data_IF_067756355510
#
_entry.id   IF_067756355510
#
_cell.length_a   1.000
_cell.length_b   1.000
_cell.length_c   1.000
_cell.angle_alpha   90.00
_cell.angle_beta   90.00
_cell.angle_gamma   90.00
#
_symmetry.space_group_name_H-M   'P 1'
#
loop_
_entity.id
_entity.type
_entity.pdbx_description
1 polymer ?
#
# COMPACT_ATOMS: atom_id res chain seq x y z
N UNK A 1 -25.31 12.17 15.47
CA UNK A 1 -24.74 12.09 14.56
C UNK A 1 -24.85 10.64 13.96
N UNK A 2 -24.96 9.90 12.33
CA UNK A 2 -24.94 8.83 12.43
C UNK A 2 -23.65 8.23 12.27
N UNK A 3 -23.30 7.36 13.46
CA UNK A 3 -22.13 6.82 13.03
C UNK A 3 -21.24 6.65 11.90
N UNK A 4 -21.74 5.91 10.79
CA UNK A 4 -20.93 6.09 9.62
C UNK A 4 -20.58 7.68 9.09
N UNK A 5 -21.48 8.52 9.68
CA UNK A 5 -20.68 9.75 9.22
C UNK A 5 -19.65 10.37 10.12
N UNK A 6 -19.74 9.79 11.37
CA UNK A 6 -18.41 10.29 11.98
C UNK A 6 -16.86 9.38 11.62
N UNK A 7 -17.64 7.92 11.02
CA UNK A 7 -16.15 7.16 11.24
C UNK A 7 -15.64 7.05 9.52
N UNK A 8 -17.02 7.26 8.97
CA UNK A 8 -16.37 7.03 7.14
C UNK A 8 -16.10 8.25 6.33
N UNK A 9 -17.22 8.94 6.62
CA UNK A 9 -17.73 10.54 6.11
C UNK A 9 -16.57 11.45 6.25
N UNK A 10 -16.34 11.69 7.30
CA UNK A 10 -15.77 13.07 7.80
C UNK A 10 -14.58 12.56 7.76
N UNK A 11 -13.76 11.32 8.05
CA UNK A 11 -12.52 11.35 8.12
C UNK A 11 -11.96 11.07 6.92
N UNK A 12 -12.38 10.64 6.12
CA UNK A 12 -12.63 10.62 4.13
C UNK A 12 -12.46 12.21 3.63
N UNK A 13 -13.44 12.88 3.94
CA UNK A 13 -13.70 14.12 3.46
C UNK A 13 -12.82 15.14 4.19
N UNK A 14 -11.91 15.42 5.00
CA UNK A 14 -10.92 15.91 6.03
C UNK A 14 -9.56 15.27 5.15
N UNK A 15 -9.47 14.87 5.37
CA UNK A 15 -7.74 14.06 4.54
C UNK A 15 -7.85 14.36 3.27
N UNK A 16 -9.07 14.29 2.10
CA UNK A 16 -9.43 14.50 1.08
C UNK A 16 -9.47 16.10 0.67
N UNK A 17 -9.79 16.90 1.32
CA UNK A 17 -10.14 18.05 1.03
C UNK A 17 -8.21 18.91 1.58
N UNK A 18 -8.01 18.59 2.43
CA UNK A 18 -6.86 18.69 3.26
C UNK A 18 -5.39 18.72 2.15
N UNK A 19 -5.88 17.22 1.55
CA UNK A 19 -4.73 16.82 0.62
C UNK A 19 -4.90 17.74 -0.79
N UNK A 20 -5.99 17.88 -1.09
CA UNK A 20 -6.80 18.18 -2.51
C UNK A 20 -5.87 20.11 -2.22
N UNK A 21 -6.04 20.39 -1.30
CA UNK A 21 -5.67 22.51 -0.83
C UNK A 21 -4.27 22.49 -0.67
N UNK A 22 -3.38 21.47 -0.25
CA UNK A 22 -1.54 21.95 0.65
C UNK A 22 -1.05 20.73 -0.49
N UNK A 23 -1.76 20.15 -1.43
CA UNK A 23 -1.06 19.79 -2.72
C UNK A 23 0.08 20.50 -3.48
N UNK A 24 -0.64 21.32 -4.41
CA UNK A 24 -0.14 22.97 -5.20
C UNK A 24 0.93 23.19 -4.79
N UNK A 25 0.28 23.44 -3.25
CA UNK A 25 1.44 24.49 -2.69
C UNK A 25 2.71 23.97 -2.51
N UNK A 26 2.49 22.28 -1.69
CA UNK A 26 4.12 21.53 -2.07
C UNK A 26 4.59 21.30 -2.64
N UNK A 27 4.12 20.99 -4.47
CA UNK A 27 4.65 21.07 -5.18
C UNK A 27 5.53 22.07 -5.62
N UNK A 28 5.10 23.32 -5.61
CA UNK A 28 5.42 24.27 -6.05
C UNK A 28 7.01 24.59 -5.38
N UNK A 29 6.54 24.33 -3.94
CA UNK A 29 7.50 24.54 -3.00
C UNK A 29 9.02 23.73 -3.77
N UNK A 30 8.67 22.42 -3.76
CA UNK A 30 9.71 21.66 -3.94
C UNK A 30 9.82 21.72 -5.20
N UNK A 31 9.31 22.18 -6.48
CA UNK A 31 9.97 22.71 -7.47
C UNK A 31 11.24 23.68 -7.34
N UNK A 32 10.74 24.87 -6.64
CA UNK A 32 11.78 25.84 -6.00
C UNK A 32 12.81 25.43 -5.37
N UNK A 33 12.77 24.30 -4.58
CA UNK A 33 14.08 23.70 -4.03
C UNK A 33 14.25 23.35 -4.42
N UNK A 34 14.18 22.63 -5.27
CA UNK A 34 15.56 21.62 -6.06
C UNK A 34 14.58 20.54 -5.58
N UNK A 35 13.45 19.91 -5.18
CA UNK A 35 13.55 18.50 -4.43
C UNK A 35 12.86 17.76 -5.48
N UNK A 36 14.01 17.41 -6.10
CA UNK A 36 13.25 16.29 -6.97
C UNK A 36 13.83 15.37 -7.38
N UNK A 37 13.10 14.32 -7.78
CA UNK A 37 14.03 13.03 -8.43
C UNK A 37 14.08 13.32 -10.18
N UNK A 38 15.51 13.21 -10.08
CA UNK A 38 16.31 13.37 -11.51
C UNK A 38 16.31 12.36 -12.38
N UNK A 39 16.14 12.62 -13.82
CA UNK A 39 16.09 11.17 -14.44
C UNK A 39 17.52 10.65 -14.42
N UNK A 40 17.46 9.03 -14.57
CA UNK A 40 18.41 8.79 -14.99
C UNK A 40 18.23 7.31 -16.08
N UNK A 41 19.20 6.31 -16.18
CA UNK A 41 19.38 5.20 -17.51
C UNK A 41 18.18 4.02 -16.38
N UNK A 42 17.96 4.50 -15.08
CA UNK A 42 17.11 2.96 -14.74
C UNK A 42 15.49 3.41 -14.46
N UNK A 43 15.33 5.05 -14.41
CA UNK A 43 14.05 5.35 -14.26
C UNK A 43 13.32 5.33 -15.60
N UNK A 44 11.86 5.75 -15.16
CA UNK A 44 10.98 5.80 -16.43
C UNK A 44 10.97 7.02 -16.31
N UNK A 45 10.81 7.84 -15.60
CA UNK A 45 10.61 9.27 -15.87
C UNK A 45 11.92 10.31 -16.49
N UNK A 46 11.25 10.93 -17.64
CA UNK A 46 12.04 11.93 -18.25
C UNK A 46 11.85 13.20 -18.18
N UNK A 47 11.98 13.94 -16.88
CA UNK A 47 11.88 15.21 -16.86
C UNK A 47 11.54 14.57 -14.89
N UNK A 48 11.94 16.41 -14.23
CA UNK A 48 12.73 15.88 -12.89
C UNK A 48 10.96 16.07 -12.36
N UNK A 49 11.08 15.15 -11.17
CA UNK A 49 9.66 15.20 -10.73
C UNK A 49 9.52 15.48 -9.04
N UNK A 50 9.02 16.00 -8.46
CA UNK A 50 9.07 16.80 -6.92
C UNK A 50 8.74 15.30 -6.05
N UNK A 51 9.68 14.63 -5.18
CA UNK A 51 9.73 13.72 -4.33
C UNK A 51 8.90 13.89 -2.92
N UNK A 52 7.61 14.55 -2.60
CA UNK A 52 7.59 15.03 -1.42
C UNK A 52 5.95 15.08 -1.04
N UNK A 53 5.21 14.18 -2.44
CA UNK A 53 3.93 13.36 -2.02
C UNK A 53 3.43 12.87 -0.93
N UNK A 54 4.12 12.12 -0.34
CA UNK A 54 4.18 12.08 1.24
C UNK A 54 3.73 12.68 2.17
N UNK A 55 4.29 13.54 2.38
CA UNK A 55 3.79 14.60 2.69
C UNK A 55 2.73 15.30 3.07
N UNK A 56 2.31 15.60 2.02
CA UNK A 56 0.68 16.10 1.32
C UNK A 56 -0.43 14.81 2.48
N UNK A 57 -0.12 13.63 1.42
CA UNK A 57 -0.94 12.61 2.24
C UNK A 57 -0.81 12.76 3.69
N UNK A 58 0.33 12.49 4.26
CA UNK A 58 0.76 12.71 5.96
C UNK A 58 -0.39 14.04 6.60
N UNK A 59 -0.05 15.03 5.73
CA UNK A 59 -0.81 15.68 6.26
C UNK A 59 -2.48 16.15 6.88
N UNK A 60 -2.97 15.27 5.16
CA UNK A 60 -4.27 15.25 5.34
C UNK A 60 -4.96 14.20 6.88
N UNK A 61 -3.73 13.05 6.63
CA UNK A 61 -4.25 11.63 7.53
C UNK A 61 -3.99 12.67 9.40
N UNK A 62 -3.34 13.41 9.47
CA UNK A 62 -2.97 13.89 10.62
C UNK A 62 -4.37 15.01 11.32
N UNK A 63 -4.56 15.87 10.35
CA UNK A 63 -5.77 16.78 10.39
C UNK A 63 -6.98 15.68 10.72
N UNK A 64 -6.86 14.69 9.65
CA UNK A 64 -8.11 14.02 9.82
C UNK A 64 -8.12 13.12 11.16
N UNK A 65 -6.93 12.64 11.35
CA UNK A 65 -7.27 12.05 12.61
C UNK A 65 -7.25 12.98 14.10
N UNK A 66 -6.84 14.39 14.13
CA UNK A 66 -6.78 15.62 15.03
C UNK A 66 -8.33 15.76 15.09
N UNK A 67 -9.30 15.94 14.34
CA UNK A 67 -10.68 16.12 13.88
C UNK A 67 -11.53 15.28 14.49
N UNK A 68 -11.15 13.96 13.85
CA UNK A 68 -11.60 13.05 14.57
C UNK A 68 -11.37 12.73 16.10
N UNK A 69 -10.34 12.97 16.62
CA UNK A 69 -10.24 12.59 18.34
C UNK A 69 -10.88 13.24 19.44
N UNK A 70 -11.33 14.51 18.83
CA UNK A 70 -12.56 15.06 18.88
C UNK A 70 -14.12 14.33 19.97
N UNK A 71 -13.96 13.08 19.01
CA UNK A 71 -15.35 11.84 18.82
C UNK A 71 -14.65 11.02 19.08
N UNK A 72 -13.29 10.48 19.11
CA UNK A 72 -12.95 9.01 19.30
C UNK A 72 -11.76 9.48 20.30
N UNK A 73 -11.50 9.83 21.52
CA UNK A 73 -10.57 10.16 22.39
C UNK A 73 -9.88 8.60 22.61
N UNK A 74 -8.64 7.98 21.62
CA UNK A 74 -8.04 7.15 21.19
C UNK A 74 -6.76 7.39 21.69
N UNK A 75 -6.07 6.72 22.32
CA UNK A 75 -4.45 6.49 22.73
C UNK A 75 -4.13 5.64 21.32
N UNK A 76 -4.88 4.77 20.46
CA UNK A 76 -4.63 4.38 19.34
C UNK A 76 -4.16 5.11 18.34
N UNK A 77 -5.30 5.70 18.08
CA UNK A 77 -4.99 7.41 17.03
C UNK A 77 -3.43 7.70 17.77
N UNK A 78 -3.56 8.39 18.80
CA UNK A 78 -1.92 8.90 19.07
C UNK A 78 -1.01 8.33 18.86
N UNK A 79 -0.70 6.59 19.30
CA UNK A 79 0.14 5.84 18.96
C UNK A 79 0.20 5.66 17.17
N UNK A 80 -1.08 5.39 16.43
CA UNK A 80 -0.30 5.58 14.70
C UNK A 80 -0.04 6.62 14.33
N UNK A 81 -0.39 7.98 14.99
CA UNK A 81 0.10 9.14 14.35
C UNK A 81 1.69 9.54 14.84
N UNK A 82 2.26 9.18 15.62
CA UNK A 82 3.42 9.16 16.70
C UNK A 82 4.65 7.80 15.21
N UNK A 83 3.97 7.16 15.41
CA UNK A 83 4.53 5.85 14.46
C UNK A 83 4.73 6.14 12.71
N UNK A 84 3.54 7.29 12.14
CA UNK A 84 3.75 7.25 10.77
C UNK A 84 5.04 8.72 10.77
N UNK A 85 4.52 9.43 11.80
CA UNK A 85 5.67 10.39 11.58
C UNK A 85 6.94 10.07 11.50
N UNK A 86 7.40 9.32 12.52
CA UNK A 86 8.51 8.97 12.82
C UNK A 86 8.80 8.02 10.74
N UNK A 87 8.33 6.91 10.67
CA UNK A 87 8.32 6.45 9.25
C UNK A 87 8.52 7.73 8.05
N UNK A 88 7.73 8.77 8.10
CA UNK A 88 7.52 9.33 7.53
C UNK A 88 9.22 10.26 7.20
N UNK A 89 9.29 10.69 8.12
CA UNK A 89 10.73 11.41 8.32
C UNK A 89 12.04 11.01 8.47
N UNK A 90 12.22 9.57 8.66
CA UNK A 90 12.74 8.13 8.07
C UNK A 90 12.87 8.32 6.42
N UNK A 91 11.28 8.20 5.82
CA UNK A 91 11.49 8.17 4.61
C UNK A 91 12.12 9.26 3.93
N UNK A 92 11.43 10.67 4.26
CA UNK A 92 12.10 12.01 3.75
C UNK A 92 13.36 12.25 4.01
N UNK A 93 14.04 12.10 5.20
CA UNK A 93 15.83 11.42 4.79
C UNK A 93 16.26 10.89 4.43
N UNK A 94 15.52 9.56 3.62
CA UNK A 94 16.08 8.68 2.74
C UNK A 94 15.82 9.11 1.56
N UNK A 95 15.24 9.88 0.93
CA UNK A 95 14.55 11.10 -0.34
C UNK A 95 15.51 11.55 -0.61
N UNK A 96 16.36 12.37 0.91
CA UNK A 96 17.14 13.40 0.42
C UNK A 96 18.58 13.14 0.14
N UNK A 97 19.05 11.90 0.91
CA UNK A 97 20.49 11.75 1.51
C UNK A 97 20.89 10.08 0.96
N UNK A 98 19.95 9.61 0.89
CA UNK A 98 19.51 8.41 1.25
C UNK A 98 20.32 7.29 2.60
N UNK A 99 19.90 6.39 2.90
CA UNK A 99 20.20 5.57 4.08
C UNK A 99 20.66 4.52 3.70
N UNK A 100 21.40 4.02 4.77
CA UNK A 100 21.78 2.45 4.88
C UNK A 100 21.00 1.18 4.91
N UNK A 101 20.50 0.60 4.05
CA UNK A 101 19.73 -0.82 4.54
C UNK A 101 19.83 -1.04 5.92
N UNK A 102 20.90 -0.96 6.29
CA UNK A 102 20.73 -1.88 7.56
C UNK A 102 20.09 -1.14 8.90
N UNK A 103 20.26 0.46 8.60
CA UNK A 103 20.11 2.02 9.34
C UNK A 103 18.16 1.82 9.77
N UNK A 104 18.01 1.37 8.15
CA UNK A 104 16.10 1.63 7.92
C UNK A 104 15.88 0.47 8.69
N UNK A 105 16.17 -1.02 8.45
CA UNK A 105 15.87 -1.86 8.71
C UNK A 105 15.42 -2.13 10.55
N UNK A 106 16.79 -0.75 10.96
CA UNK A 106 16.62 -0.77 12.50
C UNK A 106 15.57 0.05 12.62
N UNK A 107 15.62 0.65 12.24
CA UNK A 107 14.46 2.19 12.79
C UNK A 107 13.21 1.34 12.56
N UNK A 108 12.47 0.39 11.58
CA UNK A 108 11.37 -0.10 10.88
C UNK A 108 10.90 -1.14 12.62
N UNK A 109 12.11 -2.07 12.70
CA UNK A 109 11.97 -2.34 14.02
C UNK A 109 11.86 -2.03 15.25
N UNK A 110 12.64 -1.13 15.21
CA UNK A 110 12.35 -0.08 17.06
C UNK A 110 10.49 0.17 16.68
N UNK A 111 10.43 0.85 15.45
CA UNK A 111 9.00 1.52 15.38
C UNK A 111 8.09 0.53 15.46
N UNK A 112 7.91 -1.12 14.89
CA UNK A 112 7.40 -1.86 15.26
C UNK A 112 7.49 -2.54 16.41
N UNK A 113 8.63 -2.49 17.33
CA UNK A 113 8.89 -2.93 18.80
C UNK A 113 8.19 -1.78 19.69
N UNK A 114 8.19 -0.51 19.47
CA UNK A 114 7.50 0.54 19.91
C UNK A 114 5.67 0.28 20.14
N UNK A 115 5.17 0.27 18.85
CA UNK A 115 3.60 -0.48 18.41
C UNK A 115 3.05 -1.07 19.40
N UNK A 116 3.94 -2.61 19.38
CA UNK A 116 3.97 -3.53 20.20
C UNK A 116 4.28 -3.69 21.77
N UNK A 117 5.14 -2.73 21.88
CA UNK A 117 5.14 -2.67 23.67
C UNK A 117 3.68 -1.37 24.06
N UNK A 118 3.35 -0.50 23.08
CA UNK A 118 2.04 -0.13 23.53
C UNK A 118 0.95 -0.73 23.16
N UNK A 119 0.98 -2.23 23.82
CA UNK A 119 -0.33 -2.56 23.55
C UNK A 119 -1.09 -2.46 22.34
N UNK A 120 -0.58 -1.93 21.39
CA UNK A 120 -1.84 -1.39 20.24
C UNK A 120 -1.74 -2.45 19.30
N UNK A 121 -1.11 -3.52 19.12
CA UNK A 121 -1.29 -4.43 18.18
C UNK A 121 -0.09 -5.43 18.04
N UNK A 122 -0.45 -7.00 18.11
CA UNK A 122 0.60 -8.11 18.03
C UNK A 122 0.04 -9.12 17.27
N UNK A 123 1.21 -10.06 16.82
CA UNK A 123 0.96 -11.39 16.25
C UNK A 123 0.72 -12.21 17.10
N UNK A 124 0.12 -12.63 18.03
CA UNK A 124 -0.35 -13.51 19.22
C UNK A 124 -0.66 -14.69 19.16
N UNK A 125 -1.62 -14.46 18.12
CA UNK A 125 -2.53 -16.25 17.60
C UNK A 125 -2.90 -16.25 16.24
N UNK A 126 -2.78 -17.35 15.81
CA UNK A 126 -3.26 -17.88 14.44
C UNK A 126 -4.30 -18.40 14.23
N UNK A 127 -5.40 -17.96 15.37
CA UNK A 127 -6.80 -18.22 14.74
C UNK A 127 -7.01 -19.67 15.01
N UNK A 128 -6.26 -20.62 15.08
CA UNK A 128 -6.66 -22.28 14.37
C UNK A 128 -5.94 -22.44 13.10
N UNK A 129 -5.50 -21.57 12.55
CA UNK A 129 -4.55 -21.95 11.22
C UNK A 129 -3.58 -23.07 11.43
N UNK A 130 -3.91 -23.94 10.45
CA UNK A 130 -3.03 -25.56 10.77
C UNK A 130 -3.12 -25.91 12.28
N UNK A 131 -4.20 -25.80 12.98
CA UNK A 131 -4.49 -26.23 14.16
C UNK A 131 -3.86 -25.34 15.01
N UNK A 132 -3.07 -24.22 15.00
CA UNK A 132 -2.30 -23.41 15.67
C UNK A 132 -3.25 -22.14 16.25
N UNK A 133 -3.32 -22.12 17.71
CA UNK A 133 -3.47 -21.10 18.33
C UNK A 133 -2.98 -19.81 18.93
N UNK A 134 -2.85 -19.47 20.08
CA UNK A 134 -2.45 -18.79 20.57
C UNK A 134 -0.27 -19.24 20.69
N UNK A 135 0.10 -18.12 20.28
CA UNK A 135 1.75 -17.91 20.31
C UNK A 135 2.54 -17.49 21.66
N UNK A 136 3.52 -18.52 22.01
CA UNK A 136 4.55 -17.44 23.02
C UNK A 136 4.98 -16.60 22.51
N UNK A 137 5.56 -15.36 23.21
CA UNK A 137 5.88 -14.27 23.12
C UNK A 137 7.51 -14.20 22.53
N UNK A 138 7.80 -14.97 22.90
CA UNK A 138 9.63 -15.36 22.00
C UNK A 138 9.27 -15.87 20.86
N UNK A 139 8.24 -16.12 20.47
CA UNK A 139 7.56 -16.49 18.70
C UNK A 139 6.78 -15.65 18.34
N UNK A 140 6.07 -14.85 18.60
CA UNK A 140 5.34 -13.75 18.18
C UNK A 140 6.38 -12.32 18.26
N UNK A 141 7.01 -11.83 18.81
CA UNK A 141 7.75 -10.67 18.46
C UNK A 141 8.66 -10.60 17.61
N UNK A 142 9.30 -11.74 17.45
CA UNK A 142 10.09 -11.94 15.87
C UNK A 142 9.83 -12.11 14.84
N UNK A 143 8.31 -12.60 15.04
CA UNK A 143 7.26 -12.66 13.82
C UNK A 143 6.45 -11.07 13.57
N UNK A 144 6.22 -10.59 14.57
CA UNK A 144 5.69 -9.00 14.16
C UNK A 144 6.48 -7.95 13.61
N UNK A 145 8.13 -8.31 14.06
CA UNK A 145 9.01 -7.58 13.43
C UNK A 145 9.53 -7.68 12.02
N UNK A 146 9.74 -9.21 11.78
CA UNK A 146 9.81 -9.99 10.22
C UNK A 146 8.57 -9.66 9.54
N UNK A 147 7.37 -9.75 9.86
CA UNK A 147 6.23 -8.90 9.43
C UNK A 147 6.21 -7.52 8.98
N UNK A 148 6.38 -7.20 9.92
CA UNK A 148 6.11 -5.28 9.58
C UNK A 148 7.45 -5.03 8.83
N UNK A 149 8.47 -5.21 8.64
CA UNK A 149 9.54 -5.03 8.22
C UNK A 149 8.84 -5.04 6.67
N UNK A 150 9.06 -6.57 6.37
CA UNK A 150 8.41 -7.22 5.36
C UNK A 150 7.46 -6.29 4.60
N UNK A 151 6.02 -6.07 5.02
CA UNK A 151 5.16 -4.84 4.80
C UNK A 151 5.76 -3.71 4.02
N UNK A 152 6.69 -2.82 5.39
CA UNK A 152 7.04 -1.54 4.86
C UNK A 152 7.82 -1.81 3.56
N UNK A 153 8.87 -2.77 3.61
CA UNK A 153 9.45 -2.43 2.45
C UNK A 153 9.00 -3.44 1.92
N UNK A 154 7.81 -4.33 1.13
CA UNK A 154 7.15 -4.61 -0.11
C UNK A 154 6.10 -3.68 0.04
N UNK A 155 5.50 -2.94 0.06
CA UNK A 155 4.65 -1.01 -0.28
C UNK A 155 5.76 -0.30 -0.28
N UNK A 156 7.44 -0.18 0.18
CA UNK A 156 8.01 0.78 -0.93
C UNK A 156 8.36 0.38 -2.26
N UNK A 157 8.47 -1.15 -2.05
CA UNK A 157 9.50 -2.04 -3.12
C UNK A 157 8.38 -1.98 -4.85
N UNK A 158 7.05 -1.51 -4.20
CA UNK A 158 6.18 -1.73 -5.20
C UNK A 158 6.11 -0.41 -6.08
N UNK A 159 6.73 1.05 -5.79
CA UNK A 159 6.27 2.20 -6.20
C UNK A 159 7.30 2.52 -7.13
N UNK A 160 6.79 1.98 -8.20
CA UNK A 160 7.60 1.95 -9.29
C UNK A 160 7.07 2.54 -10.78
N UNK A 161 5.51 3.02 -10.59
CA UNK A 161 4.84 3.43 -11.82
C UNK A 161 3.62 4.13 -11.32
N UNK A 162 3.14 5.45 -11.97
CA UNK A 162 2.58 6.62 -11.54
C UNK A 162 1.11 5.57 -10.93
N UNK A 163 0.49 5.78 -9.66
CA UNK A 163 -0.42 5.75 -9.50
C UNK A 163 -0.51 4.45 -8.71
N UNK A 164 0.29 3.70 -8.58
CA UNK A 164 0.35 2.33 -8.30
C UNK A 164 0.44 1.90 -6.89
N UNK A 165 1.59 2.22 -5.72
CA UNK A 165 1.70 2.30 -4.55
C UNK A 165 0.31 3.42 -4.44
N UNK A 166 0.01 4.10 -4.67
CA UNK A 166 -1.66 4.96 -4.21
C UNK A 166 -2.36 4.29 -4.36
N UNK A 167 -3.12 3.80 -5.44
CA UNK A 167 -4.23 2.51 -5.85
C UNK A 167 -4.30 1.70 -5.14
N UNK A 168 -3.27 1.05 -4.80
CA UNK A 168 -3.29 -0.39 -3.92
C UNK A 168 -3.43 0.69 -2.66
N UNK A 169 -2.69 1.15 -2.19
CA UNK A 169 -2.99 2.07 -0.62
C UNK A 169 -4.36 2.33 -0.60
N UNK A 170 -4.83 2.87 -1.44
CA UNK A 170 -6.54 3.22 -1.89
C UNK A 170 -7.32 2.20 -1.38
N UNK A 171 -7.36 0.81 -1.99
CA UNK A 171 -8.03 -0.19 -2.44
C UNK A 171 -7.65 -1.27 -1.55
N UNK A 172 -6.80 -1.33 -0.26
CA UNK A 172 -6.08 -2.03 0.43
C UNK A 172 -7.08 -0.92 1.96
N UNK A 173 -6.47 0.36 1.94
CA UNK A 173 -6.89 1.16 3.07
C UNK A 173 -8.93 1.00 3.00
N UNK A 174 -9.56 0.79 1.68
CA UNK A 174 -10.87 0.67 1.91
C UNK A 174 -11.79 -0.94 2.57
N UNK A 175 -10.57 -2.06 2.01
CA UNK A 175 -10.78 -3.24 2.49
C UNK A 175 -11.04 -3.30 4.08
N UNK A 176 -9.50 -2.49 4.79
CA UNK A 176 -9.47 -2.76 5.93
C UNK A 176 -10.73 -2.20 6.75
N UNK A 177 -10.87 -1.01 5.84
CA UNK A 177 -12.17 0.55 6.55
C UNK A 177 -12.98 -0.78 6.73
N UNK A 178 -13.89 -1.22 5.67
CA UNK A 178 -15.05 -1.88 5.42
C UNK A 178 -15.21 -3.00 6.81
N UNK A 179 -13.99 -3.91 6.63
CA UNK A 179 -13.72 -4.93 7.83
C UNK A 179 -13.39 -4.37 9.63
N UNK A 180 -13.03 -3.64 9.97
CA UNK A 180 -13.20 -2.68 11.23
C UNK A 180 -14.41 -1.83 11.40
N UNK A 181 -15.25 -1.20 10.23
CA UNK A 181 -15.95 -0.55 10.50
C UNK A 181 -17.25 -1.67 11.29
N UNK A 182 -17.17 -2.78 10.19
CA UNK A 182 -18.28 -4.31 10.59
C UNK A 182 -17.96 -4.58 11.96
N UNK A 183 -16.53 -4.61 12.78
CA UNK A 183 -16.36 -5.55 13.74
C UNK A 183 -16.07 -4.13 14.77
N UNK A 184 -17.03 -3.10 14.77
CA UNK A 184 -17.01 -2.06 15.66
C UNK A 184 -15.49 -1.55 16.13
N UNK A 185 -14.48 -1.74 15.27
CA UNK A 185 -13.05 -1.02 15.46
C UNK A 185 -13.52 0.45 15.15
N UNK A 186 -13.96 1.51 15.17
CA UNK A 186 -14.02 2.27 14.58
C UNK A 186 -12.98 3.32 14.54
N UNK A 187 -11.97 3.26 15.59
CA UNK A 187 -10.66 4.39 15.35
C UNK A 187 -9.81 3.69 14.40
N UNK A 188 -9.66 2.22 14.20
CA UNK A 188 -9.08 1.46 13.06
C UNK A 188 -9.78 1.80 11.91
N UNK A 189 -10.95 1.86 11.71
CA UNK A 189 -12.02 2.19 10.67
C UNK A 189 -11.48 3.88 10.16
N UNK A 190 -11.64 4.51 11.13
CA UNK A 190 -11.16 5.79 10.72
C UNK A 190 -9.72 5.68 10.56
N UNK A 191 -8.80 5.71 10.60
CA UNK A 191 -7.25 5.25 10.48
C UNK A 191 -7.59 5.12 8.98
N UNK A 192 -7.70 4.01 8.46
CA UNK A 192 -8.65 3.17 7.24
C UNK A 192 -8.99 4.26 6.30
N UNK A 193 -10.05 4.97 6.56
CA UNK A 193 -11.09 6.03 5.61
C UNK A 193 -10.25 7.46 5.60
N UNK A 194 -9.56 7.59 6.57
CA UNK A 194 -8.96 8.99 6.64
C UNK A 194 -7.35 8.57 5.21
N UNK A 195 -6.67 7.53 5.56
CA UNK A 195 -5.71 7.07 4.65
C UNK A 195 -6.10 7.15 3.14
N UNK A 196 -7.04 6.39 3.29
CA UNK A 196 -8.06 6.44 1.63
C UNK A 196 -8.37 7.80 1.17
N UNK A 197 -9.12 8.26 2.42
CA UNK A 197 -9.03 9.93 2.02
C UNK A 197 -8.10 10.71 1.21
N UNK A 198 -7.09 10.37 1.78
CA UNK A 198 -5.84 11.26 1.65
C UNK A 198 -4.73 10.94 0.37
N UNK A 199 -5.35 9.71 0.05
CA UNK A 199 -4.58 9.08 -1.04
C UNK A 199 -5.52 9.27 -2.44
N UNK A 200 -6.71 9.60 -2.50
CA UNK A 200 -7.50 9.63 -3.53
C UNK A 200 -6.98 10.86 -3.92
N UNK A 201 -6.98 12.29 -3.93
CA UNK A 201 -6.15 13.75 -4.39
C UNK A 201 -5.11 13.12 -4.93
N UNK A 202 -4.36 12.52 -3.74
CA UNK A 202 -3.00 11.86 -4.57
C UNK A 202 -2.91 11.49 -5.90
N UNK A 203 -3.25 10.52 -5.69
CA UNK A 203 -3.35 9.85 -6.51
C UNK A 203 -3.99 10.06 -8.01
N UNK A 204 -4.86 11.23 -8.08
CA UNK A 204 -5.76 11.78 -9.51
C UNK A 204 -4.41 13.05 -10.09
N UNK A 205 -3.82 13.31 -8.84
CA UNK A 205 -2.45 14.47 -8.90
C UNK A 205 -1.35 13.51 -9.77
N UNK A 206 -1.23 12.93 -9.02
CA UNK A 206 0.09 11.72 -9.66
C UNK A 206 -0.30 11.02 -10.73
N UNK A 207 -1.41 10.40 -11.04
CA UNK A 207 -1.79 10.05 -12.33
C UNK A 207 -1.88 10.75 -13.26
N UNK A 208 -3.05 11.80 -13.50
CA UNK A 208 -2.97 13.08 -14.40
C UNK A 208 -2.46 13.88 -14.50
N UNK A 209 -2.35 14.75 -13.47
CA UNK A 209 -1.05 15.82 -13.79
C UNK A 209 0.28 15.69 -14.15
N UNK A 210 0.45 16.83 -14.69
CA UNK A 210 1.60 17.11 -15.35
C UNK A 210 2.24 17.99 -15.04
N UNK A 211 1.75 19.21 -14.50
CA UNK A 211 2.52 20.35 -13.72
C UNK A 211 2.34 19.90 -12.00
N UNK A 212 1.09 19.43 -11.94
CA UNK A 212 1.10 19.36 -10.39
C UNK A 212 1.57 17.97 -10.07
N UNK A 213 2.02 17.45 -10.83
CA UNK A 213 2.74 15.48 -10.32
C UNK A 213 3.48 15.44 -9.94
N UNK A 214 3.93 14.63 -8.08
CA UNK A 214 4.65 14.73 -7.19
C UNK A 214 4.98 13.26 -7.62
N UNK A 215 5.46 12.38 -6.78
CA UNK A 215 5.95 11.21 -6.37
C UNK A 215 5.53 11.41 -5.05
N UNK A 216 5.04 10.13 -4.53
CA UNK A 216 4.96 9.80 -3.07
C UNK A 216 5.92 9.82 -2.04
N UNK A 217 7.07 9.02 -2.72
CA UNK A 217 8.84 8.90 -2.28
C UNK A 217 8.41 7.82 -1.25
N UNK A 218 9.66 7.75 -0.62
CA UNK A 218 10.46 6.92 0.59
C UNK A 218 9.10 7.45 1.81
N UNK A 219 9.49 8.59 1.95
CA UNK A 219 8.66 9.60 3.04
C UNK A 219 6.81 9.11 2.72
N UNK A 220 6.30 8.42 1.64
CA UNK A 220 4.71 8.83 2.06
C UNK A 220 5.31 6.99 1.76
N UNK A 221 5.66 5.94 1.14
CA UNK A 221 5.44 4.66 0.96
C UNK A 221 6.06 4.12 2.23
N UNK A 222 6.76 4.08 3.32
CA UNK A 222 7.56 3.78 4.28
C UNK A 222 5.99 4.10 5.32
N UNK A 223 5.35 5.39 5.20
CA UNK A 223 4.57 6.05 6.13
C UNK A 223 2.95 5.27 5.62
N UNK A 224 3.18 4.78 4.70
CA UNK A 224 2.17 4.12 4.41
C UNK A 224 2.74 2.42 4.97
N UNK A 225 3.23 2.20 4.94
CA UNK A 225 4.07 0.67 4.56
C UNK A 225 3.66 0.24 6.55
N UNK A 226 3.66 1.14 7.65
CA UNK A 226 3.32 1.06 8.61
C UNK A 226 2.03 0.95 8.97
N UNK A 227 1.63 1.63 8.27
CA UNK A 227 0.07 1.98 8.50
C UNK A 227 -0.55 1.02 8.27
N UNK A 228 -0.54 -0.08 6.86
CA UNK A 228 -0.90 -0.81 6.29
C UNK A 228 -0.44 -2.22 7.51
N UNK A 229 0.85 -2.19 8.12
CA UNK A 229 0.94 -3.16 8.75
C UNK A 229 0.04 -3.34 10.12
N UNK A 230 -0.21 -2.14 10.97
CA UNK A 230 -0.74 -1.71 12.35
C UNK A 230 -2.22 -2.43 11.96
N UNK A 231 -2.56 -2.32 10.80
CA UNK A 231 -4.17 -2.80 10.27
C UNK A 231 -3.56 -4.37 10.16
N UNK A 232 -2.83 -4.83 9.51
CA UNK A 232 -2.82 -6.44 9.34
C UNK A 232 -2.67 -6.89 11.20
N UNK A 233 -1.75 -6.60 11.54
CA UNK A 233 -1.56 -6.74 13.37
C UNK A 233 -2.74 -6.82 13.88
N UNK A 234 -3.19 -5.61 13.94
CA UNK A 234 -4.74 -5.32 14.28
C UNK A 234 -5.82 -6.02 14.22
N UNK A 235 -5.80 -6.80 13.09
CA UNK A 235 -6.71 -7.37 12.70
C UNK A 235 -6.12 -9.12 12.92
N UNK A 236 -5.06 -8.96 13.38
CA UNK A 236 -4.47 -10.85 13.50
C UNK A 236 -4.63 -10.71 15.73
N UNK A 237 -4.22 -9.80 15.89
CA UNK A 237 -4.37 -9.65 17.34
C UNK A 237 -5.69 -10.73 18.26
N UNK A 238 -5.48 -11.47 19.10
CA UNK A 238 -6.30 -11.72 19.70
C UNK A 238 -7.46 -11.83 20.76
N UNK A 239 -6.95 -10.62 20.79
CA UNK A 239 -7.28 -9.27 21.48
C UNK A 239 -8.60 -8.30 20.67
N UNK A 240 -8.24 -8.60 19.11
CA UNK A 240 -8.59 -7.72 17.84
C UNK A 240 -10.75 -7.41 18.14
N UNK A 241 -11.21 -6.79 17.84
CA UNK A 241 -12.60 -6.85 17.86
C UNK A 241 -12.83 -7.12 16.03
N UNK A 242 -11.96 -7.73 15.14
CA UNK A 242 -12.20 -8.68 14.12
C UNK A 242 -12.65 -9.66 14.35
N UNK A 243 -11.42 -10.43 14.84
CA UNK A 243 -11.36 -11.95 15.35
C UNK A 243 -12.30 -12.39 16.27
N UNK A 244 -13.27 -11.39 17.27
CA UNK A 244 -14.15 -11.31 18.10
C UNK A 244 -15.96 -11.29 17.34
N UNK A 245 -15.55 -10.66 16.45
CA UNK A 245 -16.88 -10.48 15.57
C UNK A 245 -17.08 -12.15 14.51
N UNK A 246 -16.43 -11.88 13.93
CA UNK A 246 -16.27 -13.00 12.63
C UNK A 246 -15.21 -14.27 13.26
N UNK A 247 -15.33 -14.62 14.33
CA UNK A 247 -14.51 -16.35 14.64
C UNK A 247 -14.17 -17.16 13.34
N UNK A 248 -14.58 -17.18 12.52
CA UNK A 248 -14.60 -18.14 11.32
C UNK A 248 -13.93 -17.41 10.24
N UNK A 249 -13.60 -16.24 10.35
CA UNK A 249 -12.99 -15.38 9.49
C UNK A 249 -11.15 -15.88 9.51
N UNK A 250 -10.27 -16.21 8.56
CA UNK A 250 -9.14 -16.62 8.92
C UNK A 250 -8.24 -15.48 8.44
N UNK A 251 -8.23 -14.48 9.51
CA UNK A 251 -7.51 -13.29 9.27
C UNK A 251 -6.30 -13.16 9.29
N UNK A 252 -5.30 -14.16 9.27
CA UNK A 252 -4.22 -14.26 8.27
C UNK A 252 -4.37 -14.34 6.64
N UNK A 253 -5.24 -15.56 6.42
CA UNK A 253 -5.72 -14.87 5.10
C UNK A 253 -6.24 -13.68 4.57
N UNK A 254 -6.94 -13.51 5.32
CA UNK A 254 -7.43 -11.93 5.12
C UNK A 254 -6.40 -10.97 4.94
N UNK A 255 -5.84 -10.83 5.50
CA UNK A 255 -4.77 -9.87 5.50
C UNK A 255 -3.35 -9.90 4.30
N UNK A 256 -2.88 -11.62 4.35
CA UNK A 256 -2.01 -11.98 3.06
C UNK A 256 -3.01 -11.23 1.99
N UNK A 257 -4.07 -11.84 1.61
CA UNK A 257 -5.26 -11.39 0.85
C UNK A 257 -5.38 -9.95 0.15
N UNK A 258 -5.08 -9.56 1.51
CA UNK A 258 -5.17 -7.59 1.10
C UNK A 258 -3.86 -7.08 0.80
N UNK A 259 -2.59 -7.90 0.67
CA UNK A 259 -1.18 -7.28 0.75
C UNK A 259 -0.70 -8.30 -0.48
N UNK A 260 -1.56 -9.30 -1.07
CA UNK A 260 -1.24 -10.37 -1.73
C UNK A 260 -0.32 -10.01 -2.83
N UNK A 261 -0.76 -8.72 -4.27
CA UNK A 261 0.64 -8.42 -4.73
C UNK A 261 1.97 -7.67 -4.47
N UNK A 262 1.80 -7.13 -3.66
CA UNK A 262 2.90 -5.93 -2.78
C UNK A 262 4.03 -6.98 -1.90
N UNK A 263 3.27 -8.17 -1.04
CA UNK A 263 4.19 -8.96 -0.20
C UNK A 263 4.35 -10.20 -1.17
N UNK A 264 3.88 -10.81 -2.40
CA UNK A 264 4.24 -11.93 -3.03
C UNK A 264 5.08 -11.70 -4.07
N UNK A 265 5.23 -10.15 -4.90
CA UNK A 265 5.89 -9.57 -5.83
C UNK A 265 7.23 -9.27 -5.09
N UNK A 266 7.03 -8.96 -3.81
CA UNK A 266 8.43 -8.50 -3.34
C UNK A 266 9.16 -9.50 -2.95
N UNK A 267 8.75 -10.75 -2.56
CA UNK A 267 9.40 -12.22 -1.98
C UNK A 267 9.80 -12.82 -3.16
N UNK A 268 8.97 -13.13 -3.97
CA UNK A 268 9.41 -13.64 -5.48
C UNK A 268 10.76 -12.66 -6.14
N UNK A 269 11.14 -11.45 -5.75
CA UNK A 269 12.01 -10.84 -6.20
C UNK A 269 13.23 -11.04 -5.32
N UNK A 270 13.20 -10.78 -4.21
CA UNK A 270 14.29 -11.52 -2.92
C UNK A 270 14.62 -12.76 -3.37
N UNK A 271 13.62 -13.99 -3.12
CA UNK A 271 14.48 -15.12 -3.44
C UNK A 271 15.07 -15.48 -5.14
N UNK A 272 14.21 -14.48 -6.25
CA UNK A 272 14.90 -14.80 -7.42
C UNK A 272 16.50 -13.93 -7.39
N UNK A 273 16.83 -13.33 -6.70
CA UNK A 273 18.25 -12.21 -6.76
C UNK A 273 19.04 -13.08 -5.39
N UNK A 274 18.62 -14.08 -4.43
CA UNK A 274 19.03 -15.04 -3.46
C UNK A 274 19.44 -16.01 -4.41
N UNK A 275 18.40 -16.49 -5.06
CA UNK A 275 19.40 -17.81 -6.18
C UNK A 275 20.26 -17.40 -7.13
N UNK A 276 20.45 -15.83 -7.51
CA UNK A 276 21.38 -15.35 -8.27
C UNK A 276 22.85 -15.02 -7.69
N UNK A 277 22.65 -15.30 -6.48
CA UNK A 277 23.59 -14.89 -5.36
C UNK A 277 23.67 -13.46 -5.13
N UNK A 278 22.76 -12.98 -5.39
CA UNK A 278 22.96 -11.32 -5.50
C UNK A 278 22.20 -11.07 -3.77
N UNK A 279 22.36 -9.67 -3.82
CA UNK A 279 21.98 -9.30 -2.32
C UNK A 279 20.34 -9.10 -2.44
N UNK A 280 19.21 -9.17 -1.34
CA UNK A 280 17.49 -8.97 -1.78
C UNK A 280 17.50 -7.70 -1.93
N UNK A 281 18.23 -6.98 -1.14
CA UNK A 281 18.34 -5.36 -1.19
C UNK A 281 18.95 -4.35 -2.66
N UNK A 282 18.91 -5.37 -3.67
CA UNK A 282 19.56 -4.22 -4.79
C UNK A 282 18.50 -4.38 -5.63
N UNK A 283 18.24 -3.17 -5.90
CA UNK A 283 16.97 -2.32 -6.64
C UNK A 283 17.33 -2.89 -8.17
N UNK A 284 16.40 -3.39 -8.70
CA UNK A 284 16.56 -3.92 -10.10
C UNK A 284 15.25 -3.91 -10.89
N UNK A 285 14.76 -3.95 -12.21
CA UNK A 285 13.74 -4.36 -12.99
C UNK A 285 13.31 -5.38 -13.12
N UNK A 286 12.67 -6.27 -12.08
CA UNK A 286 12.31 -7.42 -12.35
C UNK A 286 10.96 -7.34 -11.38
N UNK A 287 10.65 -6.25 -11.22
CA UNK A 287 8.92 -6.35 -10.44
C UNK A 287 7.98 -6.27 -11.61
N UNK A 288 6.72 -7.06 -11.22
CA UNK A 288 5.80 -7.02 -12.07
C UNK A 288 5.09 -5.99 -12.94
N UNK A 289 5.39 -4.93 -12.43
CA UNK A 289 4.92 -3.48 -12.63
C UNK A 289 5.79 -3.41 -14.31
N UNK A 290 7.45 -3.92 -13.69
CA UNK A 290 8.40 -2.96 -15.22
C UNK A 290 7.78 -4.22 -16.51
N UNK A 291 7.07 -5.30 -16.11
CA UNK A 291 7.03 -6.37 -17.03
C UNK A 291 6.06 -6.27 -17.45
N UNK A 292 4.87 -5.23 -17.57
CA UNK A 292 3.69 -4.94 -18.34
C UNK A 292 4.63 -3.46 -19.03
N UNK A 293 5.08 -2.73 -18.21
CA UNK A 293 5.78 -1.13 -19.07
C UNK A 293 6.31 -1.98 -20.16
N UNK A 294 6.93 -3.20 -19.85
CA UNK A 294 8.52 -3.56 -21.35
C UNK A 294 6.91 -4.12 -22.24
N UNK A 295 6.21 -5.13 -22.18
CA UNK A 295 4.76 -5.26 -22.72
C UNK A 295 4.30 -3.78 -23.31
N UNK A 296 4.54 -2.55 -23.49
CA UNK A 296 3.82 -1.32 -24.01
C UNK A 296 2.24 -0.92 -23.39
N UNK A 297 2.29 -1.25 -21.75
CA UNK A 297 1.06 -0.59 -21.16
C UNK A 297 1.49 0.32 -21.09
N UNK A 298 0.55 1.41 -20.82
CA UNK A 298 1.09 2.84 -19.90
C UNK A 298 0.75 2.74 -18.55
N UNK A 299 1.65 3.83 -17.90
CA UNK A 299 1.50 3.77 -15.83
C UNK A 299 0.03 3.15 -15.71
N UNK A 300 -0.96 3.79 -15.77
CA UNK A 300 -2.54 3.97 -15.80
C UNK A 300 -2.85 2.47 -15.83
N UNK A 301 -2.36 1.90 -17.13
CA UNK A 301 -3.25 0.73 -17.18
C UNK A 301 -2.27 -0.60 -17.05
N UNK A 302 -0.95 -0.53 -16.31
CA UNK A 302 -0.25 -1.16 -15.02
C UNK A 302 -1.13 -1.22 -13.68
N UNK A 303 -1.07 0.07 -13.57
CA UNK A 303 -1.71 0.31 -11.90
C UNK A 303 -3.17 -0.19 -11.98
N UNK A 304 -3.96 -0.18 -13.73
CA UNK A 304 -5.27 -0.69 -13.05
C UNK A 304 -5.22 -2.19 -13.41
N UNK A 305 -4.47 -2.64 -14.03
CA UNK A 305 -3.73 -4.03 -13.76
C UNK A 305 -3.93 -4.76 -12.90
N UNK A 306 -2.92 -4.12 -12.35
CA UNK A 306 -2.45 -4.79 -11.16
C UNK A 306 -3.43 -4.69 -9.67
N UNK A 307 -4.35 -3.86 -9.40
CA UNK A 307 -5.48 -3.45 -8.47
C UNK A 307 -6.43 -4.22 -9.30
N UNK A 308 -6.53 -4.82 -10.15
CA UNK A 308 -7.80 -5.70 -11.17
C UNK A 308 -7.14 -7.22 -10.48
N UNK A 309 -5.99 -7.41 -10.17
CA UNK A 309 -4.99 -8.77 -9.63
C UNK A 309 -5.56 -8.47 -8.25
N UNK A 310 -4.93 -7.29 -7.58
CA UNK A 310 -5.34 -7.40 -5.72
C UNK A 310 -6.98 -7.85 -5.39
N UNK A 311 -7.62 -7.22 -6.55
CA UNK A 311 -8.81 -7.50 -6.33
C UNK A 311 -9.51 -8.54 -6.40
N UNK A 312 -8.93 -9.54 -7.19
CA UNK A 312 -9.14 -11.05 -7.11
C UNK A 312 -8.68 -11.79 -6.21
N UNK A 313 -8.13 -11.71 -5.41
CA UNK A 313 -7.09 -12.46 -4.17
C UNK A 313 -8.11 -11.83 -3.18
N UNK A 314 -8.79 -10.48 -3.05
CA UNK A 314 -9.06 -10.26 -2.19
C UNK A 314 -10.50 -11.06 -2.37
N UNK A 315 -11.41 -10.79 -3.18
CA UNK A 315 -12.56 -11.64 -3.58
C UNK A 315 -12.17 -13.14 -3.47
N UNK A 316 -11.13 -13.87 -3.83
CA UNK A 316 -11.18 -14.79 -3.60
C UNK A 316 -10.85 -15.43 -2.15
N UNK A 317 -10.56 -14.28 -1.28
CA UNK A 317 -10.50 -14.76 -0.10
C UNK A 317 -12.02 -14.75 0.55
N UNK A 318 -12.78 -13.88 0.41
CA UNK A 318 -14.07 -13.82 0.60
C UNK A 318 -15.44 -14.98 0.31
N UNK A 319 -14.64 -15.41 -0.76
CA UNK A 319 -15.63 -16.07 -1.63
C UNK A 319 -15.83 -17.29 -0.69
N UNK A 320 -14.16 -17.77 -0.48
CA UNK A 320 -13.74 -18.77 0.29
C UNK A 320 -14.53 -18.75 1.77
N UNK A 321 -14.42 -17.40 2.40
CA UNK A 321 -15.47 -17.38 3.56
C UNK A 321 -16.96 -17.39 3.87
N UNK A 322 -17.26 -16.72 2.35
CA UNK A 322 -18.64 -17.01 2.32
C UNK A 322 -19.23 -18.48 2.11
N UNK A 323 -19.04 -19.08 1.64
CA UNK A 323 -18.82 -20.87 1.65
C UNK A 323 -18.41 -21.49 2.69
N UNK A 324 -18.14 -20.75 3.70
CA UNK A 324 -18.44 -21.68 5.29
C UNK A 324 -16.95 -22.48 4.94
N UNK A 325 -15.55 -21.92 4.33
CA UNK A 325 -14.69 -22.70 4.27
C UNK A 325 -13.70 -22.38 5.60
N UNK A 326 -13.13 -23.77 6.33
CA UNK A 326 -12.17 -24.17 7.13
C UNK A 326 -11.09 -22.67 7.12
N UNK A 327 -10.40 -22.44 8.34
CA UNK A 327 -9.54 -21.29 8.11
C UNK A 327 -8.10 -21.61 7.66
N UNK A 328 -8.10 -22.85 7.57
CA UNK A 328 -6.86 -23.22 7.12
C UNK A 328 -7.08 -23.35 4.90
N UNK A 329 -8.42 -23.67 4.68
CA UNK A 329 -8.53 -23.80 3.83
C UNK A 329 -8.79 -22.58 3.12
N UNK A 330 -9.30 -21.44 3.68
CA UNK A 330 -9.45 -20.07 3.41
C UNK A 330 -7.90 -19.61 2.90
N UNK A 331 -6.39 -19.97 4.03
CA UNK A 331 -5.14 -19.49 3.84
C UNK A 331 -4.74 -20.22 2.64
N UNK A 332 -4.96 -21.73 2.39
CA UNK A 332 -4.45 -22.16 0.62
C UNK A 332 -4.78 -21.64 -0.28
N UNK A 333 -6.10 -21.31 -0.52
CA UNK A 333 -7.14 -20.65 -1.65
C UNK A 333 -6.35 -18.91 -1.58
N UNK A 334 -6.18 -18.46 -0.43
CA UNK A 334 -5.53 -17.42 -1.10
C UNK A 334 -3.89 -17.09 -1.21
N UNK A 335 -3.24 -18.16 -0.34
CA UNK A 335 -2.03 -18.32 -1.30
C UNK A 335 -1.72 -19.10 -2.03
N UNK A 336 -2.52 -20.18 -3.19
CA UNK A 336 -3.10 -20.08 -4.74
C UNK A 336 -3.23 -19.21 -5.98
N UNK A 337 -4.02 -18.58 -4.94
CA UNK A 337 -4.51 -17.43 -6.15
C UNK A 337 -3.60 -16.51 -5.73
N UNK A 338 -3.09 -15.86 -4.96
CA UNK A 338 -1.70 -15.05 -4.77
C UNK A 338 -0.49 -15.33 -5.55
N UNK A 339 -0.13 -16.49 -5.37
CA UNK A 339 1.31 -16.84 -6.63
C UNK A 339 0.39 -17.25 -7.85
N UNK A 340 -0.50 -17.27 -8.43
CA UNK A 340 -1.09 -17.30 -9.47
C UNK A 340 -1.03 -16.12 -10.64
N UNK A 341 -1.80 -15.37 -9.30
CA UNK A 341 -1.69 -13.70 -9.70
C UNK A 341 -0.62 -13.05 -9.89
N UNK A 342 0.69 -13.44 -9.14
CA UNK A 342 2.39 -12.28 -8.90
C UNK A 342 2.89 -13.68 -9.73
N UNK A 343 3.46 -14.46 -9.10
CA UNK A 343 4.49 -15.45 -9.90
C UNK A 343 4.45 -16.12 -11.01
N UNK A 344 2.91 -16.75 -11.01
CA UNK A 344 2.26 -17.16 -12.17
C UNK A 344 2.45 -16.20 -13.39
N UNK A 345 1.80 -15.07 -13.43
CA UNK A 345 1.93 -13.77 -14.26
C UNK A 345 2.91 -13.13 -14.28
N UNK A 346 3.57 -12.96 -13.81
CA UNK A 346 5.08 -12.93 -13.77
C UNK A 346 5.79 -13.56 -15.07
N UNK A 347 5.68 -15.16 -14.61
CA UNK A 347 6.47 -16.13 -15.58
C UNK A 347 5.99 -15.94 -16.75
N UNK A 348 4.14 -16.15 -16.88
CA UNK A 348 3.55 -16.09 -18.23
C UNK A 348 4.24 -15.14 -19.19
N UNK A 349 4.38 -13.59 -18.44
CA UNK A 349 4.30 -11.89 -19.26
C UNK A 349 5.90 -12.18 -19.30
N UNK A 350 6.54 -12.15 -18.46
CA UNK A 350 8.04 -12.57 -19.00
C UNK A 350 8.44 -13.39 -20.04
N UNK A 351 7.56 -14.42 -20.03
CA UNK A 351 7.81 -15.26 -21.46
C UNK A 351 7.64 -15.07 -22.50
N UNK A 352 6.12 -14.14 -22.58
CA UNK A 352 5.49 -13.66 -23.59
C UNK A 352 6.82 -12.38 -24.37
N UNK A 353 7.47 -11.48 -23.22
CA UNK A 353 8.36 -10.45 -23.57
C UNK A 353 9.59 -11.50 -24.25
N UNK A 354 10.27 -12.06 -23.38
CA UNK A 354 11.21 -12.74 -24.23
C UNK A 354 11.45 -13.52 -25.24
N UNK A 355 10.25 -14.32 -25.64
CA UNK A 355 9.87 -14.81 -26.84
C UNK A 355 9.38 -14.20 -28.01
N UNK A 356 9.25 -12.55 -27.52
CA UNK A 356 8.56 -11.55 -28.97
C UNK A 356 7.16 -12.40 -29.06
N UNK A 357 6.52 -13.08 -28.35
CA UNK A 357 5.21 -13.80 -28.57
C UNK A 357 4.30 -12.54 -28.39
N UNK A 358 3.25 -12.80 -29.21
CA UNK A 358 1.97 -11.52 -29.09
C UNK A 358 0.63 -12.38 -28.58
N UNK A 359 0.28 -12.01 -27.45
CA UNK A 359 -1.03 -12.96 -26.79
C UNK A 359 -2.10 -11.51 -27.35
N UNK A 360 -2.69 -11.83 -27.76
CA UNK A 360 -3.79 -11.07 -28.16
C UNK A 360 -5.13 -10.30 -27.11
N UNK A 361 -4.90 -10.88 -26.04
CA UNK A 361 -5.64 -9.99 -25.18
C UNK A 361 -4.64 -9.16 -24.17
N UNK A 362 -3.16 -9.35 -24.07
CA UNK A 362 -2.25 -8.89 -23.39
C UNK A 362 -2.01 -7.80 -24.36
N UNK A 363 -1.85 -7.90 -25.81
CA UNK A 363 -1.46 -6.50 -26.85
C UNK A 363 -2.82 -6.16 -26.86
N UNK A 364 -3.95 -6.61 -27.04
CA UNK A 364 -5.48 -5.11 -26.95
C UNK A 364 -5.78 -5.14 -25.82
N UNK A 365 -5.05 -5.07 -24.29
CA UNK A 365 -5.03 -3.95 -23.40
C UNK A 365 -4.10 -3.51 -23.57
N UNK A 366 -2.81 -3.55 -23.86
CA UNK A 366 -1.70 -2.67 -23.90
C UNK A 366 -2.50 -1.40 -24.94
N UNK A 367 -2.80 -1.94 -25.87
CA UNK A 367 -2.91 -0.72 -26.74
C UNK A 367 -4.24 0.00 -26.55
N UNK A 368 -4.97 -0.21 -25.72
CA UNK A 368 -5.83 0.64 -25.55
C UNK A 368 -5.45 1.21 -24.19
N UNK A 369 -4.91 1.01 -23.26
CA UNK A 369 -4.23 1.54 -22.33
C UNK A 369 -3.57 2.91 -23.03
N UNK A 370 -2.67 2.54 -23.97
CA UNK A 370 -2.21 3.65 -24.39
C UNK A 370 -2.93 4.63 -25.54
N UNK A 371 -4.15 4.28 -25.91
CA UNK A 371 -5.24 4.95 -26.80
C UNK A 371 -5.75 5.81 -25.38
N UNK A 372 -5.98 5.57 -24.22
CA UNK A 372 -6.70 5.86 -22.99
C UNK A 372 -5.84 7.10 -22.68
N UNK A 373 -4.65 7.20 -22.69
CA UNK A 373 -3.59 8.31 -22.70
C UNK A 373 -3.92 9.38 -23.60
N UNK A 374 -4.04 9.57 -24.83
CA UNK A 374 -4.45 9.94 -25.85
C UNK A 374 -5.94 10.95 -25.95
N UNK A 375 -6.54 10.06 -25.20
CA UNK A 375 -8.07 10.53 -25.12
C UNK A 375 -8.70 11.55 -24.66
N UNK A 376 -9.54 12.35 -24.75
CA UNK A 376 -10.10 13.69 -24.62
C UNK A 376 -10.55 13.79 -22.57
N UNK A 377 -10.84 12.63 -22.63
CA UNK A 377 -11.51 12.49 -21.03
C UNK A 377 -9.77 12.83 -20.36
N UNK A 378 -8.58 12.14 -20.93
CA UNK A 378 -7.46 12.07 -19.47
C UNK A 378 -6.97 13.43 -20.01
N UNK A 379 -7.37 13.96 -21.00
CA UNK A 379 -6.10 15.44 -21.19
C UNK A 379 -7.31 16.48 -20.45
N UNK A 380 -8.33 16.13 -20.64
CA UNK A 380 -9.15 17.11 -19.56
C UNK A 380 -8.93 17.13 -18.40
N UNK A 381 -9.08 16.14 -17.53
CA UNK A 381 -8.39 15.56 -16.56
C UNK A 381 -7.35 15.95 -15.95
N UNK A 382 -6.16 16.01 -16.62
CA UNK A 382 -4.85 16.80 -17.15
C UNK A 382 -4.91 18.51 -16.85
N UNK A 383 -5.42 18.83 -17.71
CA UNK A 383 -5.85 20.18 -17.23
C UNK A 383 -6.50 20.71 -16.10
N UNK A 384 -7.99 19.39 -15.43
CA UNK A 384 -8.50 19.85 -14.21
C UNK A 384 -7.26 19.92 -13.48
N UNK A 385 -6.21 18.89 -13.20
CA UNK A 385 -5.62 18.47 -11.84
C UNK A 385 -4.22 19.79 -11.82
N UNK A 386 -3.83 20.02 -13.02
CA UNK A 386 -3.02 21.07 -13.16
C UNK A 386 -3.85 23.00 -12.57
N UNK A 387 -5.02 22.81 -12.47
CA UNK A 387 -5.49 24.28 -12.16
C UNK A 387 -5.01 24.66 -10.94
N UNK A 388 -4.33 25.28 -10.84
CA UNK A 388 -4.35 26.34 -9.41
C UNK A 388 -2.26 26.46 -9.38
N UNK A 389 -1.38 25.11 -10.48
CA UNK A 389 0.06 25.19 -10.59
C UNK A 389 0.00 26.46 -11.01
#
# INVERSE_FOLDING_TARGET
MAMWMQVVIIPFLVSFTCVWLIHPAIAKMAIIRGLTDNPNARKLQKSPVPVMGGMAVFFGIIVSAGVTSIVFNSYALFTCVVTMTVMMYMGFIDDLVGIKPWIRIAIEVAVIGFVVIMDLVNINDFHGLFGIGKLPVYVSLPLCAFSGVGIINAINMIDGVDGLSSGLGIFISFVFGCVFFYSHDFTMAVMAFATMGALVPFFFKNVFGHLSKMFIGDSGTMMMGIILCIFCMRTIDNTSRVSRAYPDLGVIAFCLAALSIPVFDTVRVMLLRIYHGRSPFIADKTHLHHVFIRLGFSHIGTTVCINILEFINVLSFFLTYWLGASVTLQFIVVVLTSCTTTIGMYFFLSYLDKHHRTNRLITTVSVYSQRFVQQRFYKAMTRLMDKGM
#
